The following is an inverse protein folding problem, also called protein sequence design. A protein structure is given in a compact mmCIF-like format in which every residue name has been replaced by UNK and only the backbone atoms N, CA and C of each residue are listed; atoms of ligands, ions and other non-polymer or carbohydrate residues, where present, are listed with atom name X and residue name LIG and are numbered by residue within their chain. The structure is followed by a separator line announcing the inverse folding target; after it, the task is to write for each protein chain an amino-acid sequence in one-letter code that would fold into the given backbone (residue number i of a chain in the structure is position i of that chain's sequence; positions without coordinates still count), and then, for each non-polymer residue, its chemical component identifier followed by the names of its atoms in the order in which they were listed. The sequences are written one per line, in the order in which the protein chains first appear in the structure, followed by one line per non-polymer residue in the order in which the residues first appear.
data_IF_923142415884
#
_entry.id   IF_923142415884
#
_cell.length_a   1.000
_cell.length_b   1.000
_cell.length_c   1.000
_cell.angle_alpha   90.00
_cell.angle_beta   90.00
_cell.angle_gamma   90.00
#
_symmetry.space_group_name_H-M   'P 1'
#
loop_
_entity.id
_entity.type
_entity.pdbx_description
1 polymer ?
#
# COMPACT_ATOMS: atom_id res chain seq x y z
N UNK A 1 -34.01 49.99 33.50
CA UNK A 1 -34.13 50.05 31.91
C UNK A 1 -32.87 49.54 31.72
N UNK A 2 -32.11 48.11 32.64
CA UNK A 2 -31.00 47.37 32.89
C UNK A 2 -31.55 46.05 32.97
N UNK A 3 -32.76 45.93 33.55
CA UNK A 3 -33.35 44.33 34.26
C UNK A 3 -33.69 43.90 32.65
N UNK A 4 -34.22 44.35 32.02
CA UNK A 4 -34.52 43.56 30.97
C UNK A 4 -33.54 43.03 29.74
N UNK A 5 -32.30 43.80 29.54
CA UNK A 5 -31.32 42.98 29.22
C UNK A 5 -30.37 42.22 29.82
N UNK A 6 -30.53 42.01 31.63
CA UNK A 6 -30.02 41.18 32.40
C UNK A 6 -31.06 39.20 31.87
N UNK A 7 -32.20 39.91 32.24
CA UNK A 7 -33.53 39.06 31.79
C UNK A 7 -33.01 38.06 30.71
N UNK A 8 -32.73 39.13 29.19
CA UNK A 8 -32.51 38.33 28.23
C UNK A 8 -31.51 37.58 28.06
N UNK A 9 -30.47 37.98 28.71
CA UNK A 9 -29.16 37.49 29.18
C UNK A 9 -28.99 35.66 29.85
N UNK A 10 -29.70 35.84 30.62
CA UNK A 10 -30.58 35.07 31.67
C UNK A 10 -30.90 33.97 30.50
N UNK A 11 -31.71 34.02 30.34
CA UNK A 11 -33.12 33.05 29.18
C UNK A 11 -32.03 32.95 28.01
N UNK A 12 -31.02 33.71 27.12
CA UNK A 12 -30.54 33.02 26.34
C UNK A 12 -29.63 32.17 27.07
N UNK A 13 -29.01 32.16 28.10
CA UNK A 13 -28.01 31.13 28.58
C UNK A 13 -28.61 29.34 29.25
N UNK A 14 -30.22 29.80 29.41
CA UNK A 14 -31.14 28.62 29.95
C UNK A 14 -31.26 28.06 28.73
N UNK A 15 -31.52 28.75 27.40
CA UNK A 15 -32.12 27.91 26.16
C UNK A 15 -30.64 27.20 25.91
N UNK A 16 -29.40 27.59 26.01
CA UNK A 16 -28.07 27.44 25.53
C UNK A 16 -28.17 26.06 26.22
N UNK A 17 -28.17 25.90 27.78
CA UNK A 17 -27.60 24.63 28.51
C UNK A 17 -28.97 23.72 28.33
N UNK A 18 -30.38 24.24 27.94
CA UNK A 18 -31.75 23.20 27.82
C UNK A 18 -30.89 22.60 26.48
N UNK A 19 -30.92 23.29 25.31
CA UNK A 19 -30.44 22.68 23.69
C UNK A 19 -29.19 21.93 24.28
N UNK A 20 -28.39 21.75 24.96
CA UNK A 20 -27.26 21.04 25.33
C UNK A 20 -27.56 19.96 26.20
N UNK A 21 -28.76 19.86 27.45
CA UNK A 21 -28.57 18.69 28.03
C UNK A 21 -29.94 17.78 27.26
N UNK A 22 -30.57 18.60 26.21
CA UNK A 22 -31.89 17.83 25.48
C UNK A 22 -30.96 16.80 24.26
N UNK A 23 -29.61 17.34 23.87
CA UNK A 23 -28.84 16.57 22.86
C UNK A 23 -28.84 17.67 21.84
N UNK A 24 -29.82 18.19 21.35
CA UNK A 24 -30.42 18.96 20.09
C UNK A 24 -29.09 20.07 19.50
N UNK A 25 -28.42 20.32 20.37
CA UNK A 25 -27.16 20.64 20.09
C UNK A 25 -26.12 20.34 19.58
N UNK A 26 -26.67 18.92 18.89
CA UNK A 26 -25.21 18.07 18.36
C UNK A 26 -25.60 19.28 16.86
N UNK A 27 -24.59 20.43 16.60
CA UNK A 27 -24.52 21.23 15.52
C UNK A 27 -24.50 19.46 14.63
N UNK A 28 -25.09 20.19 13.06
CA UNK A 28 -24.77 18.94 12.02
C UNK A 28 -23.98 18.54 11.37
N UNK A 29 -23.00 19.37 12.02
CA UNK A 29 -21.47 18.89 12.05
C UNK A 29 -20.69 18.06 12.60
N UNK A 30 -21.17 18.21 13.83
CA UNK A 30 -20.88 17.09 15.17
C UNK A 30 -21.43 15.44 14.53
N UNK A 31 -22.52 15.56 14.47
CA UNK A 31 -23.38 14.51 13.56
C UNK A 31 -22.98 14.17 12.76
N UNK A 32 -22.64 14.74 11.80
CA UNK A 32 -21.98 14.18 10.37
C UNK A 32 -20.70 13.91 10.85
N UNK A 33 -19.60 14.17 11.76
CA UNK A 33 -18.66 13.85 12.13
C UNK A 33 -18.53 12.07 12.60
N UNK A 34 -19.67 12.14 13.76
CA UNK A 34 -19.85 10.80 14.52
C UNK A 34 -20.28 9.78 13.61
N UNK A 35 -21.24 10.01 12.51
CA UNK A 35 -21.52 8.84 11.12
C UNK A 35 -20.28 8.56 10.37
N UNK A 36 -19.60 10.17 10.45
CA UNK A 36 -18.01 9.15 9.53
C UNK A 36 -17.27 8.37 10.48
N UNK A 37 -17.13 8.62 11.50
CA UNK A 37 -16.11 7.96 12.50
C UNK A 37 -16.87 6.25 12.86
N UNK A 38 -18.42 6.58 12.59
CA UNK A 38 -18.62 4.91 12.92
C UNK A 38 -18.42 4.07 11.75
N UNK A 39 -18.80 4.76 10.48
CA UNK A 39 -18.33 3.79 9.72
C UNK A 39 -16.77 3.72 9.46
N UNK A 40 -16.41 4.90 9.03
CA UNK A 40 -15.00 4.75 9.25
C UNK A 40 -14.15 3.33 10.20
N UNK A 41 -14.78 3.26 11.67
CA UNK A 41 -14.26 2.25 13.15
C UNK A 41 -15.02 0.90 12.14
N UNK A 42 -16.31 1.03 11.85
CA UNK A 42 -16.96 -0.24 10.85
C UNK A 42 -16.29 -1.09 10.29
N UNK A 43 -15.46 0.19 9.02
CA UNK A 43 -14.97 -0.18 7.69
C UNK A 43 -13.29 -0.87 8.80
N UNK A 44 -12.89 -0.24 9.12
CA UNK A 44 -11.40 -0.66 9.85
C UNK A 44 -11.68 -1.82 10.70
N UNK A 45 -12.96 -2.24 11.56
CA UNK A 45 -12.96 -3.53 12.05
C UNK A 45 -13.67 -4.76 10.92
N UNK A 46 -14.20 -4.45 10.58
CA UNK A 46 -14.39 -5.62 9.21
C UNK A 46 -13.65 -6.06 8.10
N UNK A 47 -13.10 -4.44 7.49
CA UNK A 47 -11.79 -5.03 6.21
C UNK A 47 -10.49 -4.63 6.89
N UNK A 48 -10.27 -4.15 7.91
CA UNK A 48 -9.31 -4.25 8.58
C UNK A 48 -7.87 -2.77 8.01
N UNK A 49 -6.82 -2.50 8.84
CA UNK A 49 -5.93 -1.79 7.90
C UNK A 49 -5.06 -2.49 7.16
N UNK A 50 -5.15 -1.36 5.73
CA UNK A 50 -4.39 -1.95 4.91
C UNK A 50 -2.63 -1.66 5.29
N UNK A 51 -2.60 -3.20 5.51
CA UNK A 51 -0.78 -3.30 5.90
C UNK A 51 -0.14 -3.74 4.60
N UNK A 52 0.78 -2.58 3.92
CA UNK A 52 1.20 -2.29 3.31
C UNK A 52 2.54 -3.60 3.90
N UNK A 53 2.33 -4.67 3.60
CA UNK A 53 3.38 -5.60 3.62
C UNK A 53 4.67 -5.64 2.15
N UNK A 54 5.50 -4.83 2.32
CA UNK A 54 6.46 -4.95 1.23
C UNK A 54 7.06 -6.11 0.89
N UNK A 55 6.19 -7.10 0.44
CA UNK A 55 6.70 -8.16 0.10
C UNK A 55 7.85 -7.81 -0.83
N UNK A 56 8.90 -8.62 -0.93
CA UNK A 56 10.12 -8.48 -1.45
C UNK A 56 9.48 -9.47 -2.77
N UNK A 57 9.42 -8.69 -3.77
CA UNK A 57 9.19 -9.57 -5.26
C UNK A 57 10.22 -10.20 -5.77
N UNK A 58 11.17 -10.10 -5.46
CA UNK A 58 12.43 -10.31 -5.85
C UNK A 58 12.86 -11.77 -5.17
N UNK A 59 13.54 -12.93 -5.16
CA UNK A 59 14.33 -14.17 -4.81
C UNK A 59 15.04 -13.74 -4.33
N UNK A 60 15.57 -14.70 -3.44
CA UNK A 60 17.33 -14.39 -3.05
C UNK A 60 17.83 -14.91 -4.37
N UNK A 61 17.80 -15.77 -4.95
CA UNK A 61 18.10 -16.29 -6.01
C UNK A 61 18.82 -15.11 -7.07
N UNK A 62 17.73 -14.28 -7.34
CA UNK A 62 17.81 -13.27 -7.95
C UNK A 62 19.07 -12.06 -7.82
N UNK A 63 18.50 -11.93 -5.89
CA UNK A 63 19.66 -11.03 -5.51
C UNK A 63 20.62 -11.46 -4.95
N UNK A 64 21.30 -12.55 -5.42
CA UNK A 64 22.96 -13.53 -5.28
C UNK A 64 23.16 -12.64 -6.96
N UNK A 65 22.66 -12.98 -7.92
CA UNK A 65 22.57 -12.60 -9.84
C UNK A 65 22.98 -10.82 -9.47
N UNK A 66 22.05 -10.40 -9.20
CA UNK A 66 22.60 -8.53 -8.83
C UNK A 66 23.24 -8.85 -8.37
N UNK A 67 24.33 -9.30 -7.16
CA UNK A 67 25.30 -8.90 -6.03
C UNK A 67 26.52 -9.47 -7.30
N UNK A 68 26.84 -10.62 -8.25
CA UNK A 68 27.55 -10.80 -9.30
C UNK A 68 27.35 -10.25 -10.01
N UNK A 69 26.61 -9.43 -10.67
CA UNK A 69 26.56 -8.39 -11.96
C UNK A 69 27.08 -6.83 -11.41
N UNK A 70 26.36 -6.98 -10.49
CA UNK A 70 27.78 -5.74 -9.38
C UNK A 70 29.20 -6.12 -9.36
N UNK A 71 29.67 -7.56 -9.14
CA UNK A 71 31.01 -7.58 -8.91
C UNK A 71 31.42 -7.41 -10.63
N UNK A 72 30.93 -8.43 -11.73
CA UNK A 72 31.03 -8.03 -13.21
C UNK A 72 32.20 -6.78 -13.16
N UNK A 73 30.46 -5.72 -12.91
CA UNK A 73 30.89 -4.28 -13.00
C UNK A 73 32.04 -3.51 -12.71
N UNK A 74 32.48 -3.91 -11.34
CA UNK A 74 33.43 -3.64 -10.39
C UNK A 74 34.90 -4.13 -11.23
N UNK A 75 34.80 -5.65 -11.95
CA UNK A 75 35.99 -5.92 -12.80
C UNK A 75 36.09 -5.38 -13.69
N UNK A 76 35.05 -4.61 -14.55
CA UNK A 76 35.10 -3.82 -16.01
C UNK A 76 35.82 -2.39 -15.60
N UNK A 77 35.62 -2.01 -14.03
CA UNK A 77 36.01 -0.32 -13.83
C UNK A 77 37.65 -0.68 -13.47
N UNK A 78 38.06 -1.88 -12.64
CA UNK A 78 39.23 -2.46 -12.13
C UNK A 78 40.46 -2.52 -13.28
N UNK A 79 39.50 -2.95 -14.69
CA UNK A 79 40.36 -3.64 -15.54
C UNK A 79 41.36 -2.47 -16.05
N UNK A 80 43.11 -2.57 -16.47
CA UNK A 80 43.90 -2.13 -16.55
C UNK A 80 44.06 -1.86 -18.46
N UNK A 81 44.11 -3.06 -19.24
CA UNK A 81 44.92 -3.40 -20.36
C UNK A 81 43.16 -3.51 -21.01
N UNK A 82 43.16 -3.55 -22.15
CA UNK A 82 41.80 -3.50 -23.11
C UNK A 82 41.72 -4.83 -23.19
N UNK A 83 42.53 -5.85 -22.99
CA UNK A 83 42.20 -7.48 -23.24
C UNK A 83 40.98 -8.12 -22.32
N UNK A 84 41.80 -7.45 -20.80
CA UNK A 84 41.15 -7.27 -19.48
C UNK A 84 39.23 -6.94 -19.28
N UNK A 85 39.38 -5.37 -19.95
CA UNK A 85 38.31 -4.91 -20.42
C UNK A 85 37.05 -5.62 -20.72
N UNK A 86 38.04 -5.93 -22.19
CA UNK A 86 36.78 -6.86 -23.42
C UNK A 86 36.18 -8.19 -22.55
N UNK A 87 37.17 -8.93 -21.92
CA UNK A 87 36.98 -10.25 -21.19
C UNK A 87 35.87 -9.97 -20.30
N UNK A 88 36.25 -9.16 -19.24
CA UNK A 88 35.29 -8.81 -18.38
C UNK A 88 33.82 -8.08 -18.87
N UNK A 89 33.60 -7.28 -20.14
CA UNK A 89 31.90 -6.76 -19.96
C UNK A 89 31.45 -8.06 -20.77
N UNK A 90 32.35 -8.81 -21.48
CA UNK A 90 31.89 -10.16 -21.94
C UNK A 90 31.08 -11.18 -20.50
N UNK A 91 31.94 -11.14 -19.77
CA UNK A 91 31.40 -11.86 -18.53
C UNK A 91 29.77 -11.10 -17.67
N UNK A 92 30.17 -9.68 -17.76
CA UNK A 92 29.16 -8.39 -17.57
C UNK A 92 28.07 -8.79 -18.28
N UNK A 93 28.02 -9.08 -19.86
CA UNK A 93 27.12 -9.06 -20.51
C UNK A 93 25.96 -10.46 -20.61
N UNK A 94 26.83 -12.02 -20.17
CA UNK A 94 25.95 -12.67 -19.60
C UNK A 94 25.08 -12.52 -18.27
N UNK A 95 26.30 -12.14 -17.43
CA UNK A 95 25.37 -12.33 -15.67
C UNK A 95 24.36 -11.11 -16.28
N UNK A 96 24.18 -9.87 -16.99
CA UNK A 96 22.93 -9.22 -17.28
C UNK A 96 22.13 -9.59 -17.40
N UNK A 97 22.04 -10.66 -18.32
CA UNK A 97 20.89 -11.28 -18.93
C UNK A 97 20.56 -12.01 -18.28
N UNK A 98 20.82 -12.68 -17.49
CA UNK A 98 20.39 -13.86 -16.45
C UNK A 98 19.57 -12.88 -15.16
N UNK A 99 20.02 -11.91 -14.70
CA UNK A 99 19.81 -11.16 -14.01
C UNK A 99 18.68 -10.41 -14.85
N UNK A 100 18.12 -10.18 -15.77
CA UNK A 100 16.70 -9.60 -16.40
C UNK A 100 16.00 -10.75 -16.93
N UNK A 101 16.58 -12.04 -16.98
CA UNK A 101 15.82 -13.31 -17.02
C UNK A 101 14.39 -13.35 -15.57
N UNK A 102 15.48 -13.99 -14.43
CA UNK A 102 15.34 -14.11 -13.22
C UNK A 102 14.26 -12.88 -12.38
N UNK A 103 14.38 -11.69 -12.55
CA UNK A 103 13.68 -10.72 -12.56
C UNK A 103 12.47 -10.76 -13.63
N UNK A 104 12.26 -11.65 -14.65
CA UNK A 104 11.42 -11.69 -15.09
C UNK A 104 10.18 -13.06 -14.84
N UNK A 105 11.33 -14.05 -13.99
CA UNK A 105 10.54 -14.96 -13.96
C UNK A 105 10.04 -14.92 -12.23
N UNK A 106 10.60 -14.16 -11.66
CA UNK A 106 10.12 -13.97 -10.32
C UNK A 106 9.09 -13.00 -10.36
N UNK A 107 8.79 -12.26 -11.20
CA UNK A 107 7.70 -11.43 -11.46
C UNK A 107 6.22 -11.95 -12.15
N UNK A 108 7.01 -13.36 -13.03
CA UNK A 108 5.94 -13.74 -13.26
C UNK A 108 5.37 -15.13 -11.81
N UNK A 109 6.44 -15.37 -11.47
CA UNK A 109 5.88 -16.53 -10.64
C UNK A 109 4.98 -15.64 -8.94
N UNK A 110 5.48 -14.57 -8.64
CA UNK A 110 4.63 -13.59 -8.16
C UNK A 110 2.97 -13.68 -8.87
N UNK A 111 2.87 -13.57 -9.94
CA UNK A 111 1.16 -13.33 -10.31
C UNK A 111 0.48 -14.27 -10.34
N UNK A 112 1.60 -15.76 -10.69
CA UNK A 112 0.78 -17.12 -10.32
C UNK A 112 0.51 -17.58 -8.59
N UNK A 113 1.18 -17.03 -7.97
CA UNK A 113 0.80 -16.86 -6.60
C UNK A 113 -0.56 -16.01 -5.90
N UNK A 114 -0.43 -14.87 -6.77
CA UNK A 114 -1.53 -14.48 -6.43
C UNK A 114 -3.17 -14.69 -6.89
N UNK A 115 -2.16 -15.60 -8.47
CA UNK A 115 -3.78 -15.92 -9.38
C UNK A 115 -4.61 -17.26 -8.29
N UNK A 116 -3.37 -18.18 -8.07
CA UNK A 116 -3.86 -19.46 -6.94
C UNK A 116 -4.59 -19.17 -5.50
N UNK A 117 -3.60 -18.04 -5.20
CA UNK A 117 -4.23 -17.24 -3.79
C UNK A 117 -5.80 -16.74 -3.79
N UNK A 118 -6.31 -16.04 -4.65
CA UNK A 118 -7.84 -15.81 -5.39
C UNK A 118 -8.61 -16.59 -5.50
N UNK A 119 -8.05 -17.69 -6.59
CA UNK A 119 -8.71 -18.97 -6.76
C UNK A 119 -8.88 -19.60 -5.50
N UNK A 120 -8.16 -20.05 -4.67
CA UNK A 120 -8.54 -20.91 -3.31
C UNK A 120 -9.69 -20.24 -2.47
N UNK A 121 -9.33 -18.10 -2.36
CA UNK A 121 -9.90 -17.36 -1.04
C UNK A 121 -11.60 -17.70 -1.73
N UNK A 122 -11.48 -17.98 -3.37
CA UNK A 122 -13.32 -17.85 -3.79
C UNK A 122 -13.83 -19.37 -3.73
N UNK A 123 -13.37 -20.42 -3.44
CA UNK A 123 -13.08 -21.92 -3.27
C UNK A 123 -13.88 -21.70 -1.85
N UNK A 124 -13.06 -20.98 -0.96
CA UNK A 124 -13.34 -21.32 0.26
C UNK A 124 -14.59 -20.05 0.82
N UNK A 125 -14.89 -19.08 0.08
CA UNK A 125 -15.89 -17.99 0.81
C UNK A 125 -15.29 -16.89 1.63
N UNK A 126 -13.85 -17.02 1.53
CA UNK A 126 -12.92 -15.93 2.32
C UNK A 126 -13.58 -14.70 1.82
N UNK A 127 -14.14 -14.03 1.66
CA UNK A 127 -14.25 -12.67 0.57
C UNK A 127 -13.63 -11.59 0.82
N UNK A 128 -13.14 -11.58 2.42
CA UNK A 128 -12.09 -10.15 2.92
C UNK A 128 -10.66 -11.15 1.94
N UNK A 129 -10.23 -11.73 2.27
CA UNK A 129 -8.85 -12.43 1.53
C UNK A 129 -9.18 -12.20 -0.39
N UNK A 130 -10.36 -12.66 -0.60
CA UNK A 130 -10.65 -12.25 -2.35
C UNK A 130 -10.73 -10.57 -2.82
N UNK A 131 -10.98 -9.99 -1.73
CA UNK A 131 -10.90 -8.45 -1.98
C UNK A 131 -9.60 -8.05 -1.72
N UNK A 132 -8.90 -8.31 -1.16
CA UNK A 132 -7.58 -7.90 -0.68
C UNK A 132 -6.47 -8.21 -1.94
N UNK A 133 -6.17 -9.63 -2.53
CA UNK A 133 -5.95 -10.09 -3.55
C UNK A 133 -6.17 -9.73 -5.00
N UNK A 134 -7.74 -9.69 -5.23
CA UNK A 134 -7.85 -8.67 -6.16
C UNK A 134 -7.62 -7.12 -6.33
N UNK A 135 -7.45 -6.58 -5.28
CA UNK A 135 -7.03 -5.53 -5.35
C UNK A 135 -5.22 -4.91 -5.74
N UNK A 136 -4.77 -6.03 -5.00
CA UNK A 136 -3.30 -5.91 -5.23
C UNK A 136 -3.18 -6.21 -6.58
N UNK A 137 -3.31 -7.55 -7.16
CA UNK A 137 -3.52 -7.88 -8.96
C UNK A 137 -3.58 -6.71 -9.66
N UNK A 138 -4.77 -5.69 -9.54
CA UNK A 138 -5.13 -4.30 -10.26
C UNK A 138 -3.81 -2.96 -10.21
N UNK A 139 -3.19 -3.66 -8.84
CA UNK A 139 -2.18 -2.29 -8.38
C UNK A 139 -0.85 -2.68 -9.15
N UNK A 140 -0.72 -4.19 -9.59
CA UNK A 140 -0.30 -4.82 -10.43
C UNK A 140 -0.11 -4.67 -11.95
N UNK A 141 -0.73 -4.62 -12.60
CA UNK A 141 -1.39 -4.72 -14.01
C UNK A 141 -1.32 -3.03 -14.29
N UNK A 142 -1.96 -2.24 -13.38
CA UNK A 142 -1.04 -0.66 -13.73
C UNK A 142 -0.01 -0.67 -14.10
N UNK A 143 1.09 -1.00 -13.18
CA UNK A 143 2.75 -1.16 -13.46
C UNK A 143 3.16 -1.83 -14.40
N UNK A 144 2.39 -2.56 -15.45
CA UNK A 144 2.58 -3.22 -16.50
C UNK A 144 2.11 -2.37 -17.30
N UNK A 145 1.20 -1.32 -17.88
CA UNK A 145 1.19 -0.95 -19.08
C UNK A 145 2.25 0.61 -19.13
N UNK A 146 3.12 0.84 -17.83
CA UNK A 146 3.89 1.54 -18.55
C UNK A 146 5.35 1.74 -18.60
N UNK A 147 5.34 0.19 -19.47
CA UNK A 147 6.52 -0.12 -20.38
C UNK A 147 6.62 -0.74 -21.50
#
# INVERSE_FOLDING_TARGET
MWDTEIDFQIAAEMRRHNLEVLGIRTSVESNWKGIKEAITSTCHEVLGHKKHHHKELITVDTLDKIQERRNKKAAINTSRTRAEKTKAQAEYTEVNKLVKKSIRTDKREYGEDLATTVEKAAREGNMRQLYDTTKNSLEIAANQNDQ
#
